data_IF_904691429537
#
_entry.id   IF_904691429537
#
_cell.length_a   1.000
_cell.length_b   1.000
_cell.length_c   1.000
_cell.angle_alpha   90.00
_cell.angle_beta   90.00
_cell.angle_gamma   90.00
#
_symmetry.space_group_name_H-M   'P 1'
#
loop_
_entity.id
_entity.type
_entity.pdbx_description
1 polymer ?
#
# COMPACT_ATOMS: atom_id res chain seq x y z
N UNK A 1 28.28 21.23 -15.50
CA UNK A 1 27.44 22.20 -14.32
C UNK A 1 26.13 20.98 -14.05
N UNK A 2 25.88 21.00 -11.86
CA UNK A 2 25.47 20.46 -11.40
C UNK A 2 24.00 20.49 -11.95
N UNK A 3 22.84 19.48 -11.49
CA UNK A 3 21.74 19.86 -12.15
C UNK A 3 21.20 20.00 -11.42
N UNK A 4 20.00 21.00 -11.43
CA UNK A 4 18.68 21.31 -10.69
C UNK A 4 17.78 20.42 -10.59
N UNK A 5 17.07 19.64 -9.56
CA UNK A 5 15.86 18.94 -9.70
C UNK A 5 14.79 20.44 -10.26
N UNK A 6 13.87 19.55 -11.01
CA UNK A 6 12.75 20.60 -11.73
C UNK A 6 11.62 21.06 -10.45
N UNK A 7 11.47 20.08 -9.36
CA UNK A 7 10.97 20.42 -7.96
C UNK A 7 11.20 21.65 -7.26
N UNK A 8 12.54 22.12 -7.13
CA UNK A 8 13.40 22.99 -6.66
C UNK A 8 13.17 24.14 -7.61
N UNK A 9 13.65 24.06 -9.01
CA UNK A 9 13.78 25.15 -10.01
C UNK A 9 12.31 25.64 -9.74
N UNK A 10 11.32 24.99 -9.63
CA UNK A 10 9.67 25.76 -9.75
C UNK A 10 9.40 26.76 -8.36
N UNK A 11 10.03 26.49 -7.36
CA UNK A 11 10.21 27.15 -6.13
C UNK A 11 11.47 28.27 -6.25
N UNK A 12 12.05 28.39 -7.12
CA UNK A 12 13.25 29.27 -7.22
C UNK A 12 12.82 30.57 -7.50
N UNK A 13 13.38 31.90 -6.87
CA UNK A 13 13.10 33.03 -7.32
C UNK A 13 14.34 33.77 -8.10
N UNK A 14 15.77 33.14 -8.22
CA UNK A 14 16.95 33.44 -8.78
C UNK A 14 17.16 33.50 -10.61
N UNK A 15 16.31 34.41 -10.46
CA UNK A 15 15.76 34.70 -12.16
C UNK A 15 16.99 35.29 -12.64
N UNK A 16 17.28 34.88 -13.93
CA UNK A 16 18.93 35.42 -14.90
C UNK A 16 19.90 33.86 -13.93
N UNK A 17 19.62 33.34 -13.58
CA UNK A 17 20.73 32.36 -13.16
C UNK A 17 20.58 31.23 -14.09
N UNK A 18 21.95 31.14 -14.70
CA UNK A 18 22.19 29.74 -15.27
C UNK A 18 22.00 28.34 -14.79
N UNK A 19 20.85 28.10 -14.92
CA UNK A 19 20.46 26.57 -14.68
C UNK A 19 21.20 25.30 -15.65
N UNK A 20 21.02 23.84 -14.88
CA UNK A 20 21.15 22.65 -16.17
C UNK A 20 20.03 22.34 -15.63
N UNK A 21 18.97 21.62 -16.60
CA UNK A 21 17.62 20.90 -16.02
C UNK A 21 18.01 19.65 -16.80
N UNK A 22 18.08 18.31 -16.12
CA UNK A 22 17.39 16.97 -16.95
C UNK A 22 16.50 16.16 -16.93
N UNK A 23 15.98 15.99 -17.89
CA UNK A 23 14.46 15.43 -17.76
C UNK A 23 13.93 14.70 -19.25
N UNK A 24 12.63 14.09 -19.05
CA UNK A 24 12.07 13.25 -20.32
C UNK A 24 11.07 14.46 -20.70
N UNK A 25 11.17 14.18 -21.84
CA UNK A 25 9.84 15.15 -22.80
C UNK A 25 8.37 14.20 -22.82
N UNK A 26 7.41 15.78 -22.28
CA UNK A 26 6.14 15.48 -22.37
C UNK A 26 5.81 15.94 -23.19
N UNK A 27 5.76 16.54 -24.12
CA UNK A 27 5.25 17.48 -24.87
C UNK A 27 5.88 18.47 -25.40
N UNK A 28 5.80 18.30 -27.14
CA UNK A 28 6.53 19.85 -28.19
C UNK A 28 6.08 20.34 -28.50
N UNK A 29 5.83 21.24 -28.96
CA UNK A 29 4.93 22.35 -29.72
C UNK A 29 6.12 23.20 -30.76
N UNK A 30 6.17 23.28 -31.80
CA UNK A 30 6.98 23.78 -32.10
C UNK A 30 5.93 25.37 -33.21
N UNK A 31 6.69 26.59 -32.70
CA UNK A 31 6.86 27.51 -33.71
C UNK A 31 7.22 27.76 -34.78
N UNK A 32 7.35 29.07 -35.61
CA UNK A 32 8.07 29.38 -36.61
C UNK A 32 9.22 30.19 -35.85
N UNK A 33 9.43 30.57 -34.82
CA UNK A 33 10.46 31.02 -34.12
C UNK A 33 11.46 30.66 -32.81
N UNK A 34 10.15 30.05 -32.00
CA UNK A 34 10.30 29.36 -31.09
C UNK A 34 9.83 28.07 -30.90
N UNK A 35 10.41 26.89 -30.10
CA UNK A 35 10.09 26.13 -29.66
C UNK A 35 9.80 25.56 -28.50
N UNK A 36 8.47 25.21 -27.83
CA UNK A 36 8.24 24.92 -26.64
C UNK A 36 8.62 23.17 -25.88
N UNK A 37 9.21 23.05 -25.00
CA UNK A 37 9.40 21.63 -24.63
C UNK A 37 8.89 21.62 -23.18
N UNK A 38 8.01 20.72 -22.85
CA UNK A 38 7.88 20.42 -21.40
C UNK A 38 8.67 18.97 -21.28
N UNK A 39 9.45 19.43 -20.23
CA UNK A 39 10.21 18.34 -19.01
C UNK A 39 9.85 18.54 -18.08
N UNK A 40 10.25 17.32 -18.32
CA UNK A 40 9.42 16.47 -16.35
C UNK A 40 10.82 15.77 -16.04
N UNK A 41 11.62 15.70 -14.81
CA UNK A 41 12.64 14.44 -13.98
C UNK A 41 11.67 14.12 -13.19
N UNK A 42 10.39 13.95 -13.02
CA UNK A 42 9.93 12.86 -11.83
C UNK A 42 9.76 13.50 -10.70
N UNK A 43 10.46 14.98 -10.00
CA UNK A 43 10.56 15.45 -8.87
C UNK A 43 9.56 15.79 -8.46
N UNK A 44 8.86 16.06 -9.28
CA UNK A 44 6.82 16.55 -9.94
C UNK A 44 6.03 16.24 -10.53
N UNK A 45 5.02 16.58 -10.17
CA UNK A 45 3.52 16.51 -11.11
C UNK A 45 4.01 17.55 -12.41
N UNK A 46 4.34 18.76 -11.80
CA UNK A 46 4.53 20.15 -12.70
C UNK A 46 5.91 19.46 -13.61
N UNK A 47 5.70 20.53 -14.82
CA UNK A 47 6.53 20.60 -15.99
C UNK A 47 7.40 21.65 -15.90
N UNK A 48 8.87 21.64 -16.09
CA UNK A 48 9.16 22.81 -16.80
C UNK A 48 9.06 23.30 -18.03
N UNK A 49 8.52 24.70 -18.45
CA UNK A 49 8.81 25.24 -20.06
C UNK A 49 10.43 24.94 -20.38
N UNK A 50 10.92 24.63 -21.23
CA UNK A 50 12.28 25.12 -22.14
C UNK A 50 11.63 25.64 -23.26
N UNK A 51 11.96 26.99 -23.55
CA UNK A 51 12.02 28.01 -24.35
C UNK A 51 13.34 28.07 -25.13
N UNK A 52 13.18 27.09 -26.85
CA UNK A 52 14.40 27.10 -28.01
C UNK A 52 14.02 27.62 -28.76
N UNK A 53 14.77 28.95 -28.75
CA UNK A 53 14.62 29.78 -29.62
C UNK A 53 15.38 29.44 -31.54
N UNK A 54 14.53 29.26 -32.58
CA UNK A 54 15.00 28.85 -34.05
C UNK A 54 16.62 29.73 -34.49
N UNK A 55 16.70 30.56 -34.06
CA UNK A 55 17.92 31.33 -34.21
C UNK A 55 19.27 30.46 -33.70
N UNK A 56 18.57 29.87 -32.49
CA UNK A 56 20.31 28.87 -31.68
C UNK A 56 20.26 27.86 -32.26
N UNK A 57 18.92 27.06 -32.33
CA UNK A 57 19.23 25.84 -32.32
C UNK A 57 18.78 25.32 -33.85
N UNK A 58 19.19 24.54 -34.36
CA UNK A 58 19.29 23.55 -35.85
C UNK A 58 17.83 23.04 -35.41
N UNK A 59 16.78 23.10 -36.78
CA UNK A 59 15.72 22.68 -36.97
C UNK A 59 15.54 20.96 -36.89
N UNK A 60 17.05 20.61 -37.69
CA UNK A 60 17.23 18.74 -37.09
C UNK A 60 17.80 18.37 -35.95
N UNK A 61 18.08 19.17 -34.86
CA UNK A 61 17.98 19.00 -34.01
C UNK A 61 16.66 18.64 -33.08
N UNK A 62 16.06 19.77 -33.26
CA UNK A 62 14.58 20.11 -32.45
C UNK A 62 13.73 18.88 -33.24
N UNK A 63 13.78 18.78 -34.54
CA UNK A 63 12.85 17.16 -34.61
C UNK A 63 13.22 16.18 -34.00
N UNK A 64 14.61 15.61 -33.83
CA UNK A 64 14.67 14.84 -33.14
C UNK A 64 13.89 14.21 -31.47
N UNK A 65 13.83 15.92 -31.04
CA UNK A 65 13.21 15.58 -29.83
C UNK A 65 11.92 15.82 -29.44
N UNK A 66 11.11 14.41 -29.25
CA UNK A 66 9.99 13.63 -29.28
C UNK A 66 9.65 13.34 -27.75
N UNK A 67 7.97 13.37 -27.86
CA UNK A 67 7.26 12.67 -26.40
C UNK A 67 8.52 11.35 -25.96
N UNK A 68 8.59 11.60 -24.61
CA UNK A 68 9.86 10.35 -23.89
C UNK A 68 10.97 10.49 -24.39
N UNK A 69 11.64 11.24 -25.08
CA UNK A 69 12.77 11.96 -25.27
C UNK A 69 13.51 12.35 -23.99
N UNK A 70 15.14 11.73 -23.55
CA UNK A 70 15.44 12.68 -22.59
C UNK A 70 16.54 13.44 -23.23
N UNK A 71 16.60 14.71 -22.48
CA UNK A 71 17.12 15.89 -22.77
C UNK A 71 18.58 16.34 -21.48
N UNK A 72 19.47 16.99 -21.59
CA UNK A 72 20.13 17.77 -20.67
C UNK A 72 20.12 19.12 -21.28
N UNK A 73 19.58 20.28 -20.50
CA UNK A 73 19.37 21.59 -21.03
C UNK A 73 20.00 22.22 -20.29
N UNK A 74 21.26 23.81 -20.57
CA UNK A 74 21.27 24.45 -19.89
C UNK A 74 20.86 25.54 -20.45
N UNK A 75 21.02 26.57 -19.13
CA UNK A 75 19.71 27.91 -19.97
C UNK A 75 19.53 28.90 -18.86
N UNK A 76 19.10 30.02 -19.15
CA UNK A 76 18.61 31.16 -18.32
C UNK A 76 17.40 30.68 -17.43
N UNK A 77 17.61 30.76 -16.40
CA UNK A 77 16.01 30.76 -15.51
C UNK A 77 15.48 32.05 -15.76
N UNK A 78 14.40 32.27 -15.95
CA UNK A 78 13.52 33.08 -16.22
C UNK A 78 11.91 33.57 -15.45
N UNK A 79 11.25 34.32 -15.03
CA UNK A 79 9.61 34.69 -15.15
C UNK A 79 8.75 34.00 -16.35
N UNK A 80 8.19 33.19 -16.07
CA UNK A 80 7.75 32.80 -17.25
C UNK A 80 6.35 33.57 -17.22
N UNK A 81 6.09 34.09 -18.68
CA UNK A 81 4.80 35.23 -18.49
C UNK A 81 3.59 34.12 -19.32
N UNK A 82 3.59 33.36 -19.12
CA UNK A 82 2.60 32.07 -18.87
C UNK A 82 1.78 31.75 -18.07
N UNK A 83 0.35 31.59 -18.36
CA UNK A 83 -0.52 31.76 -17.43
C UNK A 83 -0.61 30.25 -16.61
N UNK A 84 -0.22 29.87 -15.48
CA UNK A 84 -0.34 28.51 -14.90
C UNK A 84 1.80 28.07 -14.54
N UNK A 85 2.17 28.71 -15.02
CA UNK A 85 3.73 28.09 -14.85
C UNK A 85 4.58 29.50 -14.08
N UNK A 86 5.36 29.43 -13.00
CA UNK A 86 6.11 30.95 -12.73
C UNK A 86 7.39 30.72 -13.16
N UNK A 87 8.03 29.70 -13.77
CA UNK A 87 9.77 29.57 -13.94
C UNK A 87 9.50 28.93 -15.89
N UNK A 88 9.99 29.85 -16.47
CA UNK A 88 10.74 28.43 -17.78
C UNK A 88 12.21 29.06 -17.68
N UNK A 89 12.77 27.89 -18.63
CA UNK A 89 14.21 27.98 -19.10
C UNK A 89 14.38 28.29 -20.51
N UNK A 90 15.31 29.29 -20.63
CA UNK A 90 15.68 29.74 -21.93
C UNK A 90 16.87 29.20 -22.31
N UNK A 91 16.88 28.23 -23.41
CA UNK A 91 17.78 27.26 -23.24
C UNK A 91 19.03 28.27 -23.86
N UNK A 92 20.55 27.67 -23.77
CA UNK A 92 21.67 28.25 -24.54
C UNK A 92 21.84 27.20 -25.17
N UNK A 93 22.07 25.65 -24.57
CA UNK A 93 22.50 24.65 -24.84
C UNK A 93 21.59 23.22 -24.68
N UNK A 94 21.40 22.17 -25.46
CA UNK A 94 20.57 21.28 -25.65
C UNK A 94 21.22 20.20 -25.64
N UNK A 95 21.27 19.10 -25.27
CA UNK A 95 21.80 17.34 -25.52
C UNK A 95 20.43 16.85 -25.13
N UNK A 96 20.74 15.95 -26.31
CA UNK A 96 19.44 14.60 -26.36
C UNK A 96 20.43 13.11 -26.23
N UNK A 97 20.15 12.96 -24.25
CA UNK A 97 20.61 12.02 -23.56
C UNK A 97 20.15 10.51 -24.38
N UNK A 98 18.91 10.90 -24.90
CA UNK A 98 18.72 9.61 -25.22
C UNK A 98 17.14 9.65 -26.01
N UNK A 99 17.27 9.43 -27.75
CA UNK A 99 16.36 9.46 -28.35
C UNK A 99 15.03 8.39 -28.08
N UNK A 100 14.17 8.67 -28.46
CA UNK A 100 12.35 7.87 -28.30
C UNK A 100 12.06 7.49 -29.97
N UNK A 101 11.74 6.07 -29.95
CA UNK A 101 11.35 5.50 -31.11
C UNK A 101 10.22 6.06 -31.06
N UNK A 102 9.34 5.37 -32.53
CA UNK A 102 7.90 6.33 -32.84
C UNK A 102 6.51 5.39 -31.87
N UNK A 103 7.18 4.18 -31.27
CA UNK A 103 6.45 2.82 -31.14
C UNK A 103 6.16 3.01 -29.70
N UNK A 104 7.00 4.21 -29.12
CA UNK A 104 6.44 4.82 -27.29
C UNK A 104 5.19 4.50 -26.65
N UNK A 105 4.79 3.27 -26.16
CA UNK A 105 3.97 3.44 -25.63
C UNK A 105 2.79 4.02 -25.07
N UNK A 106 3.90 4.99 -24.22
CA UNK A 106 3.17 6.07 -23.50
C UNK A 106 3.02 7.28 -24.05
N UNK A 107 2.16 7.15 -25.06
CA UNK A 107 1.21 8.43 -26.22
C UNK A 107 0.55 9.53 -25.33
N UNK A 108 0.66 10.21 -26.16
CA UNK A 108 -0.48 11.25 -25.04
C UNK A 108 -2.03 11.61 -25.39
N UNK A 109 -2.24 10.51 -26.06
CA UNK A 109 -3.75 9.77 -26.00
C UNK A 109 -4.12 9.03 -24.38
N UNK A 110 -4.94 9.10 -24.08
CA UNK A 110 -5.48 8.70 -22.97
C UNK A 110 -5.90 6.56 -23.21
N UNK A 111 -4.45 6.34 -22.14
CA UNK A 111 -4.22 4.72 -22.42
C UNK A 111 -5.54 4.40 -21.44
N UNK A 112 -6.04 3.22 -21.56
CA UNK A 112 -6.46 1.88 -20.39
C UNK A 112 -6.00 1.90 -19.36
N UNK A 113 -5.82 1.79 -17.72
CA UNK A 113 -5.81 1.01 -17.09
C UNK A 113 -4.78 -0.40 -17.23
N UNK A 114 -5.73 -1.22 -18.15
CA UNK A 114 -5.06 -2.67 -18.55
C UNK A 114 -4.51 -2.23 -19.13
N UNK A 115 -4.00 -1.74 -20.33
CA UNK A 115 -3.20 -1.52 -21.13
C UNK A 115 -1.66 -1.08 -20.79
N UNK A 116 -1.80 -0.10 -19.66
CA UNK A 116 -0.95 1.00 -18.69
C UNK A 116 -0.44 -0.90 -17.62
N UNK A 117 -1.41 -1.31 -17.18
CA UNK A 117 -0.84 -2.66 -16.54
C UNK A 117 0.19 -3.89 -17.50
N UNK A 118 -0.27 -4.05 -18.94
CA UNK A 118 0.71 -4.98 -19.62
C UNK A 118 1.94 -4.21 -19.85
N UNK A 119 2.45 -3.01 -19.62
CA UNK A 119 3.47 -1.85 -20.10
C UNK A 119 4.09 -0.98 -18.38
N UNK A 120 3.92 -2.37 -17.81
CA UNK A 120 4.40 -1.46 -16.08
C UNK A 120 5.45 -0.88 -16.30
N UNK A 121 6.42 -1.66 -16.71
CA UNK A 121 7.78 -0.83 -16.41
C UNK A 121 7.72 0.67 -17.44
N UNK A 122 6.72 0.89 -18.16
CA UNK A 122 6.92 2.40 -18.96
C UNK A 122 5.94 3.00 -18.29
N UNK A 123 4.87 2.04 -17.20
CA UNK A 123 3.89 3.98 -17.06
C UNK A 123 4.46 4.50 -16.05
N UNK A 124 5.56 3.91 -15.50
CA UNK A 124 6.31 5.16 -14.22
C UNK A 124 6.31 6.75 -15.19
N UNK A 125 6.21 6.81 -16.34
CA UNK A 125 6.52 7.88 -17.34
C UNK A 125 5.29 8.55 -17.13
N UNK A 126 3.83 8.07 -16.96
CA UNK A 126 2.81 8.44 -16.88
C UNK A 126 2.80 9.77 -15.71
N UNK A 127 1.33 10.92 -15.26
CA UNK A 127 1.28 11.91 -14.61
C UNK A 127 0.56 11.30 -13.83
N UNK A 128 -0.27 10.17 -14.32
CA UNK A 128 -1.65 9.61 -12.99
C UNK A 128 -0.30 8.04 -11.88
N UNK A 129 0.47 7.61 -12.97
CA UNK A 129 1.32 6.73 -11.78
C UNK A 129 2.48 7.20 -11.55
N UNK A 130 2.94 8.31 -11.92
CA UNK A 130 3.88 9.53 -11.06
C UNK A 130 3.35 9.90 -10.08
N UNK A 131 2.51 10.39 -9.96
CA UNK A 131 1.55 11.02 -9.10
C UNK A 131 1.27 9.89 -7.64
N UNK A 132 0.69 8.54 -8.03
CA UNK A 132 0.57 7.16 -7.29
C UNK A 132 1.82 7.36 -6.60
N UNK A 133 3.16 6.92 -7.39
CA UNK A 133 4.31 6.70 -6.65
C UNK A 133 5.22 7.52 -5.77
N UNK A 134 4.93 8.65 -6.49
CA UNK A 134 5.40 9.87 -5.13
C UNK A 134 4.60 9.87 -3.88
N UNK A 135 3.05 9.65 -3.88
CA UNK A 135 2.63 9.51 -2.54
C UNK A 135 2.92 8.20 -2.07
N UNK A 136 2.96 7.03 -2.52
CA UNK A 136 3.10 6.31 -2.00
C UNK A 136 4.72 6.18 -1.06
N UNK A 137 5.62 6.74 -1.94
CA UNK A 137 6.99 6.99 -1.00
C UNK A 137 6.81 7.66 0.02
N UNK A 138 5.83 8.83 -0.24
CA UNK A 138 5.56 9.99 0.91
C UNK A 138 4.94 9.27 2.49
N UNK A 139 4.05 8.04 2.16
CA UNK A 139 3.42 7.39 2.92
C UNK A 139 4.27 6.16 3.64
N UNK A 140 4.85 5.89 3.35
CA UNK A 140 6.22 4.62 3.56
C UNK A 140 7.04 5.65 4.30
N UNK A 141 7.90 6.77 4.22
CA UNK A 141 8.33 7.39 4.65
C UNK A 141 7.68 8.06 6.16
N UNK A 142 6.12 8.38 6.52
CA UNK A 142 5.58 8.83 7.11
C UNK A 142 5.11 7.79 8.11
N UNK A 143 5.00 6.36 7.57
CA UNK A 143 4.76 5.12 8.66
C UNK A 143 6.12 5.00 9.66
N UNK A 144 7.32 4.93 8.59
CA UNK A 144 8.62 4.89 9.54
C UNK A 144 8.87 5.88 10.48
N UNK A 145 8.22 7.17 10.06
CA UNK A 145 8.50 8.40 10.77
C UNK A 145 7.37 8.04 12.25
N UNK A 146 6.11 7.93 12.24
CA UNK A 146 5.26 8.12 12.91
C UNK A 146 5.77 6.92 13.72
N UNK A 147 6.00 5.87 13.66
CA UNK A 147 6.39 4.58 14.27
C UNK A 147 7.86 4.89 15.36
N UNK A 148 8.91 5.54 14.24
CA UNK A 148 9.85 5.88 15.35
C UNK A 148 9.69 6.96 16.28
N UNK A 149 8.98 7.85 16.30
CA UNK A 149 8.48 8.81 16.93
C UNK A 149 7.50 8.82 17.99
N UNK A 150 7.14 8.15 18.03
CA UNK A 150 5.75 7.19 18.95
C UNK A 150 7.24 5.98 20.19
N UNK A 151 8.31 6.05 19.71
CA UNK A 151 9.27 5.14 20.28
C UNK A 151 9.26 3.47 19.87
N UNK A 152 8.67 2.73 18.72
CA UNK A 152 8.60 1.88 18.39
C UNK A 152 9.56 1.43 17.39
N UNK A 153 10.10 0.20 18.08
CA UNK A 153 11.47 -0.65 17.12
C UNK A 153 11.04 -1.01 15.56
N UNK A 154 11.51 -0.68 14.51
CA UNK A 154 11.18 -1.17 13.61
C UNK A 154 11.73 -2.76 13.18
N UNK A 155 11.24 -4.07 13.50
CA UNK A 155 11.44 -5.32 13.69
C UNK A 155 11.26 -5.82 12.20
N UNK A 156 12.74 -6.45 12.00
CA UNK A 156 12.39 -7.11 11.07
C UNK A 156 12.11 -8.79 11.36
N UNK A 157 10.99 -9.52 11.08
CA UNK A 157 10.70 -10.74 10.97
C UNK A 157 11.12 -11.66 9.34
N UNK A 158 11.03 -12.96 9.25
CA UNK A 158 11.61 -13.54 8.57
C UNK A 158 10.61 -13.69 7.16
N UNK A 159 11.05 -13.64 5.94
CA UNK A 159 10.10 -13.48 5.10
C UNK A 159 9.69 -15.01 4.89
N UNK A 160 10.90 -16.06 4.78
CA UNK A 160 10.97 -17.69 4.68
C UNK A 160 10.49 -18.42 5.76
N UNK A 161 9.45 -18.79 6.21
CA UNK A 161 9.32 -19.33 7.36
C UNK A 161 8.68 -20.91 7.51
N UNK A 162 8.74 -21.40 8.77
CA UNK A 162 7.87 -22.86 8.63
C UNK A 162 6.83 -22.90 9.09
N UNK A 163 6.46 -21.43 9.48
CA UNK A 163 5.11 -21.63 10.83
C UNK A 163 4.40 -20.79 9.59
N UNK A 164 2.70 -21.55 9.60
CA UNK A 164 1.95 -20.50 9.00
C UNK A 164 0.92 -19.62 10.05
N UNK A 165 0.90 -18.26 9.99
CA UNK A 165 0.31 -17.66 11.40
C UNK A 165 -1.21 -17.62 10.55
N UNK A 166 -1.78 -17.66 9.63
CA UNK A 166 -2.85 -17.67 9.63
C UNK A 166 -3.96 -18.82 9.77
N UNK A 167 -3.32 -20.36 9.62
CA UNK A 167 -3.70 -21.64 9.89
C UNK A 167 -4.38 -22.10 8.49
N UNK A 168 -4.92 -21.31 7.67
CA UNK A 168 -5.67 -21.86 6.30
C UNK A 168 -5.15 -21.19 5.03
N UNK A 169 -3.60 -20.54 5.13
CA UNK A 169 -3.24 -19.91 3.76
C UNK A 169 -2.17 -21.01 3.25
N UNK A 170 -2.81 -20.10 1.41
CA UNK A 170 -2.55 -21.13 0.41
C UNK A 170 -1.15 -20.13 0.32
N UNK A 171 -0.13 -21.27 1.07
CA UNK A 171 1.57 -20.33 0.80
C UNK A 171 2.49 -20.63 -0.26
N UNK A 172 2.89 -19.85 -0.95
CA UNK A 172 4.16 -20.40 -1.96
C UNK A 172 5.11 -20.88 -0.97
N UNK A 173 5.95 -22.35 -1.66
CA UNK A 173 6.45 -23.20 -0.61
C UNK A 173 8.15 -22.70 -1.19
N UNK A 174 8.98 -22.46 -1.02
CA UNK A 174 10.37 -22.37 -0.92
C UNK A 174 11.38 -23.45 -1.05
N UNK A 175 11.70 -23.66 -2.35
CA UNK A 175 12.40 -25.35 -1.82
C UNK A 175 13.78 -25.23 -2.81
N UNK A 176 14.93 -25.71 -2.30
CA UNK A 176 15.94 -25.79 -3.79
C UNK A 176 16.06 -27.17 -4.32
N UNK A 177 14.83 -28.16 -4.30
CA UNK A 177 14.95 -28.99 -4.57
C UNK A 177 14.49 -29.34 -6.18
N UNK A 178 15.18 -29.95 -7.14
CA UNK A 178 14.63 -30.14 -8.39
C UNK A 178 13.48 -30.91 -8.78
N UNK A 179 12.15 -30.14 -9.14
CA UNK A 179 10.79 -30.37 -9.04
C UNK A 179 10.76 -31.38 -10.47
N UNK A 180 11.78 -31.88 -10.66
CA UNK A 180 11.46 -32.81 -12.02
C UNK A 180 11.68 -34.30 -11.33
N UNK A 181 12.54 -34.22 -10.26
CA UNK A 181 12.81 -35.12 -9.47
C UNK A 181 12.64 -35.59 -8.38
N UNK A 182 11.64 -35.23 -7.60
CA UNK A 182 11.57 -34.86 -6.14
C UNK A 182 11.30 -36.10 -5.73
N UNK A 183 12.54 -36.22 -4.52
CA UNK A 183 12.21 -36.98 -3.31
C UNK A 183 11.33 -37.21 -2.19
N UNK A 184 11.08 -38.85 -2.25
CA UNK A 184 9.79 -38.96 -1.82
C UNK A 184 9.91 -40.31 -0.72
N UNK A 185 9.18 -39.98 0.42
CA UNK A 185 9.39 -40.97 1.81
C UNK A 185 8.74 -41.92 1.61
N UNK A 186 8.76 -42.91 2.69
CA UNK A 186 8.24 -44.27 2.15
C UNK A 186 6.80 -44.22 2.10
N UNK A 187 6.07 -43.03 2.69
CA UNK A 187 4.51 -43.17 2.85
C UNK A 187 4.41 -42.00 1.52
N UNK A 188 5.26 -41.73 0.37
CA UNK A 188 5.24 -41.23 -0.79
C UNK A 188 4.76 -39.46 -0.78
N UNK A 189 4.98 -39.25 0.46
CA UNK A 189 5.14 -37.51 0.86
C UNK A 189 6.02 -37.51 0.30
N UNK A 190 6.27 -35.56 0.14
CA UNK A 190 7.21 -35.33 -0.18
C UNK A 190 8.75 -34.90 0.68
N UNK A 191 10.03 -35.57 0.47
CA UNK A 191 10.90 -36.12 1.73
C UNK A 191 11.77 -34.48 1.92
N UNK A 192 11.52 -33.60 2.49
CA UNK A 192 12.45 -32.50 2.80
C UNK A 192 13.90 -32.70 3.54
N UNK A 193 13.94 -33.64 4.06
CA UNK A 193 15.50 -33.79 4.81
C UNK A 193 16.44 -33.47 3.97
N UNK A 194 16.80 -33.66 2.68
CA UNK A 194 17.76 -33.09 1.97
C UNK A 194 17.59 -31.73 1.05
N UNK A 195 16.30 -30.93 1.67
CA UNK A 195 16.58 -29.45 1.55
C UNK A 195 17.11 -28.31 2.10
N UNK A 196 17.28 -27.16 1.59
CA UNK A 196 18.20 -26.23 2.29
C UNK A 196 17.72 -25.81 3.79
N UNK A 197 16.51 -26.18 3.85
CA UNK A 197 16.02 -26.26 5.47
C UNK A 197 15.85 -27.11 6.38
N UNK A 198 15.92 -28.29 5.40
CA UNK A 198 16.08 -29.49 6.35
C UNK A 198 14.25 -29.99 6.43
N UNK A 199 13.11 -29.00 5.98
CA UNK A 199 12.08 -28.89 6.16
C UNK A 199 11.49 -28.21 5.73
N UNK A 200 9.77 -28.19 5.43
CA UNK A 200 8.85 -27.17 4.09
C UNK A 200 8.68 -26.06 4.96
N UNK A 201 9.47 -25.25 4.22
CA UNK A 201 9.17 -23.63 4.05
C UNK A 201 8.54 -22.85 3.30
N UNK A 202 7.79 -21.97 3.74
CA UNK A 202 7.35 -20.64 2.53
C UNK A 202 7.40 -19.54 2.60
N UNK A 203 7.09 -18.94 1.88
CA UNK A 203 6.96 -17.27 2.07
C UNK A 203 5.80 -17.07 3.08
N UNK A 204 6.56 -15.90 3.92
CA UNK A 204 5.21 -15.60 5.40
C UNK A 204 4.09 -14.86 4.60
N UNK A 205 3.11 -14.96 5.10
CA UNK A 205 1.87 -14.26 5.15
C UNK A 205 1.62 -13.29 5.92
N UNK A 206 2.33 -12.83 7.22
CA UNK A 206 2.22 -12.06 8.26
C UNK A 206 3.28 -12.26 9.12
N UNK A 207 4.16 -10.87 9.58
CA UNK A 207 5.70 -11.14 10.30
C UNK A 207 4.65 -10.96 11.92
N UNK A 208 3.26 -11.26 11.93
CA UNK A 208 2.89 -10.87 13.55
C UNK A 208 3.22 -11.70 14.92
N UNK A 209 3.53 -13.27 14.46
CA UNK A 209 3.74 -14.31 15.71
C UNK A 209 5.28 -13.76 16.12
N UNK A 210 6.29 -13.79 15.05
CA UNK A 210 7.56 -12.84 15.50
C UNK A 210 7.66 -11.85 16.19
N UNK A 211 7.03 -10.63 15.60
CA UNK A 211 6.64 -9.46 15.94
C UNK A 211 5.89 -9.38 17.14
N UNK A 212 4.84 -10.82 17.63
CA UNK A 212 4.95 -10.54 19.43
C UNK A 212 5.80 -11.26 20.13
N UNK A 213 7.39 -11.67 19.90
CA UNK A 213 8.04 -11.81 20.39
C UNK A 213 9.09 -10.69 20.85
N UNK A 214 9.44 -10.04 19.42
CA UNK A 214 9.55 -8.38 19.68
C UNK A 214 8.90 -7.49 20.75
N UNK A 215 7.71 -7.44 20.45
CA UNK A 215 7.32 -6.52 21.63
C UNK A 215 6.90 -6.98 23.17
N UNK A 216 7.05 -8.69 23.79
CA UNK A 216 7.10 -8.90 24.56
C UNK A 216 8.44 -8.42 25.44
N UNK A 217 9.83 -8.29 24.47
CA UNK A 217 10.84 -7.93 24.65
C UNK A 217 11.47 -6.67 24.58
N UNK A 218 10.64 -5.81 23.68
CA UNK A 218 11.18 -4.27 23.54
C UNK A 218 9.96 -3.26 23.58
N UNK A 219 8.82 -3.79 24.22
CA UNK A 219 7.40 -3.28 24.99
C UNK A 219 6.62 -2.43 23.31
N UNK A 220 7.45 -2.36 22.43
CA UNK A 220 6.34 -1.80 21.27
C UNK A 220 7.41 -1.91 19.86
N UNK A 221 6.87 -2.17 19.00
CA UNK A 221 7.76 -2.92 17.74
C UNK A 221 6.55 -2.71 16.39
N UNK A 222 7.20 -2.95 15.15
CA UNK A 222 6.64 -2.76 13.74
C UNK A 222 7.05 -3.27 13.23
N UNK A 223 6.72 -4.23 12.21
CA UNK A 223 6.85 -4.86 10.99
C UNK A 223 6.71 -4.31 9.65
N UNK A 224 7.83 -3.58 8.81
CA UNK A 224 7.05 -3.26 7.46
C UNK A 224 7.56 -3.79 6.40
N UNK A 225 7.30 -5.16 6.34
CA UNK A 225 7.80 -5.85 5.27
C UNK A 225 6.71 -6.74 4.06
N UNK A 226 7.52 -7.53 2.83
CA UNK A 226 6.47 -8.22 2.30
C UNK A 226 6.02 -9.16 2.62
N UNK A 227 4.47 -9.25 2.11
CA UNK A 227 4.18 -10.61 2.63
C UNK A 227 3.20 -10.97 1.57
N UNK A 228 3.26 -12.55 1.35
CA UNK A 228 2.45 -13.72 0.34
C UNK A 228 1.30 -14.04 0.19
N UNK A 229 0.34 -14.08 -0.41
CA UNK A 229 -0.36 -15.15 -0.48
C UNK A 229 -0.98 -15.91 -1.80
N UNK A 230 -0.92 -17.01 -1.85
CA UNK A 230 -1.00 -17.97 -3.13
C UNK A 230 -2.73 -18.12 -3.29
N UNK A 231 -3.25 -17.10 -2.85
CA UNK A 231 -4.77 -17.47 -3.15
C UNK A 231 -5.00 -16.99 -4.77
N UNK A 232 -5.78 -17.87 -5.13
CA UNK A 232 -6.22 -17.77 -6.72
C UNK A 232 -7.47 -16.90 -6.90
N UNK A 233 -7.37 -15.78 -6.14
CA UNK A 233 -8.27 -14.38 -6.07
C UNK A 233 -8.21 -13.29 -6.91
N UNK A 234 -8.79 -12.98 -7.98
CA UNK A 234 -8.63 -12.06 -9.45
C UNK A 234 -9.46 -10.84 -8.97
N UNK A 235 -9.68 -10.30 -7.76
CA UNK A 235 -10.44 -8.68 -7.53
C UNK A 235 -9.75 -7.82 -7.51
N UNK A 236 -9.90 -7.09 -7.89
CA UNK A 236 -9.35 -5.31 -7.63
C UNK A 236 -8.59 -5.32 -6.33
N UNK A 237 -8.62 -5.66 -5.47
CA UNK A 237 -8.25 -5.91 -3.91
C UNK A 237 -7.46 -7.04 -3.67
N UNK A 238 -6.90 -7.84 -4.04
CA UNK A 238 -6.16 -8.77 -3.87
C UNK A 238 -4.68 -8.83 -4.84
N UNK A 239 -3.43 -8.95 -3.96
CA UNK A 239 -2.36 -9.19 -4.65
C UNK A 239 -1.83 -10.72 -4.32
N UNK A 240 -1.16 -11.12 -4.92
CA UNK A 240 -0.28 -12.18 -4.42
C UNK A 240 1.11 -12.13 -3.45
N UNK A 241 1.17 -10.80 -4.14
CA UNK A 241 2.80 -9.96 -2.96
C UNK A 241 2.23 -8.71 -2.72
N UNK A 242 2.32 -7.94 -1.54
CA UNK A 242 2.03 -6.91 -0.99
C UNK A 242 2.79 -6.74 0.07
N UNK A 243 2.68 -5.30 0.50
CA UNK A 243 3.44 -4.56 1.66
C UNK A 243 2.75 -5.11 3.30
N UNK A 244 2.73 -5.29 4.27
CA UNK A 244 1.88 -5.37 5.76
C UNK A 244 2.60 -4.43 6.60
N UNK A 245 2.33 -3.03 7.58
CA UNK A 245 2.69 -2.59 8.46
C UNK A 245 1.88 -3.29 9.41
N UNK A 246 2.89 -4.17 10.44
CA UNK A 246 2.21 -5.02 11.70
C UNK A 246 2.98 -4.22 13.35
N UNK A 247 2.34 -3.44 13.67
CA UNK A 247 2.29 -2.90 15.18
C UNK A 247 2.02 -4.29 16.20
N UNK A 248 3.36 -4.24 16.91
CA UNK A 248 2.95 -5.12 18.04
C UNK A 248 3.10 -4.42 19.53
N UNK A 249 2.47 -4.49 20.31
CA UNK A 249 2.52 -3.48 21.45
C UNK A 249 2.10 -4.30 22.90
N UNK A 250 3.28 -4.38 23.91
CA UNK A 250 2.88 -4.95 25.09
C UNK A 250 2.13 -4.08 25.83
N UNK A 251 1.70 -4.52 26.89
CA UNK A 251 0.57 -3.81 27.73
C UNK A 251 -0.29 -2.90 27.20
N UNK A 252 -0.79 -3.24 25.79
CA UNK A 252 -2.19 -2.63 25.43
C UNK A 252 -2.93 -3.36 25.59
N UNK A 253 -4.01 -3.08 25.93
CA UNK A 253 -5.66 -3.62 25.40
C UNK A 253 -6.02 -3.29 24.06
N UNK A 254 -7.56 -3.78 24.14
CA UNK A 254 -8.29 -3.49 22.28
C UNK A 254 -8.29 -1.89 22.01
N UNK A 255 -8.52 -1.70 23.67
CA UNK A 255 -8.96 0.01 23.43
C UNK A 255 -7.69 1.17 23.06
N UNK A 256 -6.85 0.30 23.70
CA UNK A 256 -5.59 1.28 23.41
C UNK A 256 -5.12 0.85 21.68
N UNK A 257 -5.47 -0.15 21.06
CA UNK A 257 -5.26 -0.61 19.94
C UNK A 257 -5.82 -0.01 18.83
N UNK A 258 -7.25 0.07 19.13
CA UNK A 258 -8.24 1.43 18.14
C UNK A 258 -7.69 2.42 18.34
N UNK A 259 -7.21 3.12 19.61
CA UNK A 259 -7.04 4.52 19.77
C UNK A 259 -5.28 4.31 18.80
N UNK A 260 -4.43 3.81 18.55
CA UNK A 260 -3.77 3.35 17.70
C UNK A 260 -3.60 3.72 16.73
N UNK A 261 -5.00 2.45 15.67
CA UNK A 261 -5.27 2.70 14.81
C UNK A 261 -5.82 3.69 14.25
N UNK A 262 -6.92 4.29 14.85
CA UNK A 262 -7.57 5.31 14.81
C UNK A 262 -6.27 6.50 14.25
N UNK A 263 -5.77 6.60 15.32
CA UNK A 263 -4.22 8.38 15.08
C UNK A 263 -3.65 7.82 14.17
N UNK A 264 -2.90 6.81 13.96
CA UNK A 264 -2.05 6.24 12.34
C UNK A 264 -2.49 6.45 11.36
N UNK A 265 -3.87 5.75 11.29
CA UNK A 265 -4.40 6.50 10.09
C UNK A 265 -4.83 7.82 9.45
N UNK A 266 -5.09 8.30 10.64
CA UNK A 266 -5.36 9.86 10.61
C UNK A 266 -4.16 10.44 10.00
N UNK A 267 -3.04 10.28 10.98
CA UNK A 267 -1.47 10.76 10.62
C UNK A 267 -1.01 10.71 9.06
N UNK A 268 -1.54 9.21 8.77
CA UNK A 268 -0.74 8.98 7.43
C UNK A 268 -0.99 9.84 6.54
N UNK A 269 -2.94 9.96 6.57
CA UNK A 269 -4.22 10.05 5.49
C UNK A 269 -3.19 11.99 5.77
N UNK A 270 -2.96 12.81 6.59
CA UNK A 270 -2.93 14.07 6.83
C UNK A 270 -1.57 14.53 6.84
N UNK A 271 -0.59 13.31 6.51
CA UNK A 271 1.06 13.71 6.03
C UNK A 271 0.54 13.60 4.26
N UNK A 272 -0.17 12.58 3.81
CA UNK A 272 -0.01 13.02 2.27
C UNK A 272 -0.89 14.02 1.72
N UNK A 273 -2.26 14.81 2.59
CA UNK A 273 -2.37 15.88 2.30
C UNK A 273 -1.32 17.22 2.71
N UNK A 274 -0.73 17.06 3.66
CA UNK A 274 0.11 17.99 3.55
C UNK A 274 1.64 18.10 2.66
N UNK A 275 1.90 16.79 2.52
CA UNK A 275 3.03 16.96 1.44
C UNK A 275 3.23 16.05 0.00
N UNK A 276 1.57 16.20 -0.05
CA UNK A 276 1.47 15.83 -1.74
C UNK A 276 0.33 16.40 -2.16
N UNK A 277 0.16 17.59 -1.91
CA UNK A 277 -1.20 18.57 -2.42
C UNK A 277 -1.35 18.18 -4.05
N UNK A 278 0.08 18.99 -4.36
CA UNK A 278 -0.42 18.69 -5.92
C UNK A 278 -0.46 17.22 -7.15
N UNK A 279 -0.14 16.58 -6.34
CA UNK A 279 -0.25 15.18 -6.83
C UNK A 279 -1.76 14.99 -6.39
N UNK A 280 -2.61 14.82 -5.06
CA UNK A 280 -3.74 14.64 -4.75
C UNK A 280 -4.49 15.41 -5.29
N UNK A 281 -4.43 16.69 -6.03
CA UNK A 281 -5.18 17.92 -6.17
C UNK A 281 -5.36 17.27 -8.20
N UNK A 282 -4.16 16.52 -8.77
CA UNK A 282 -4.49 16.08 -9.98
C UNK A 282 -5.42 14.81 -9.91
N UNK A 283 -5.28 13.98 -9.33
CA UNK A 283 -5.58 12.76 -8.64
C UNK A 283 -7.47 12.74 -8.64
N UNK A 284 -7.55 14.11 -7.88
CA UNK A 284 -8.82 14.43 -7.63
C UNK A 284 -9.61 14.75 -8.72
N UNK A 285 -9.04 15.55 -9.77
CA UNK A 285 -9.43 15.74 -11.08
C UNK A 285 -9.78 15.07 -11.81
N UNK A 286 -8.20 14.16 -12.36
CA UNK A 286 -8.44 12.79 -13.24
C UNK A 286 -9.29 11.75 -12.56
N UNK A 287 -9.12 11.27 -11.38
CA UNK A 287 -9.38 9.68 -11.27
C UNK A 287 -10.51 9.93 -10.19
N UNK A 288 -11.06 10.65 -8.97
CA UNK A 288 -11.89 10.72 -7.96
C UNK A 288 -12.07 11.76 -7.30
N UNK A 289 -13.61 12.76 -7.70
CA UNK A 289 -13.66 13.83 -8.08
C UNK A 289 -13.83 14.54 -6.25
N UNK A 290 -14.42 12.95 -5.76
CA UNK A 290 -14.41 13.11 -3.98
C UNK A 290 -13.36 12.85 -3.29
N UNK A 291 -12.02 12.62 -3.82
CA UNK A 291 -11.10 12.04 -3.05
C UNK A 291 -10.69 13.25 -1.77
N UNK A 292 -10.68 14.23 -2.42
CA UNK A 292 -9.67 15.29 -1.23
C UNK A 292 -10.74 15.45 -0.18
N UNK A 293 -12.08 15.45 -0.81
CA UNK A 293 -13.10 15.46 0.83
C UNK A 293 -13.18 14.54 1.48
N UNK A 294 -13.21 12.99 1.34
CA UNK A 294 -13.14 11.84 1.61
C UNK A 294 -12.01 11.92 2.35
N UNK A 295 -10.66 12.19 1.85
CA UNK A 295 -9.63 12.35 2.95
C UNK A 295 -9.72 13.28 3.89
N UNK A 296 -10.23 14.80 3.89
CA UNK A 296 -10.85 15.46 4.74
C UNK A 296 -11.86 15.13 5.98
N UNK A 297 -12.60 14.35 5.59
CA UNK A 297 -13.40 13.98 6.20
C UNK A 297 -13.03 12.93 7.52
N UNK A 298 -11.84 11.88 6.58
CA UNK A 298 -11.34 10.90 7.64
C UNK A 298 -10.64 11.83 8.91
N UNK A 299 -9.96 12.81 8.62
CA UNK A 299 -8.95 13.31 9.63
C UNK A 299 -9.89 14.18 10.18
N UNK A 300 -11.36 14.90 10.28
CA UNK A 300 -11.74 15.68 10.91
C UNK A 300 -12.91 14.46 11.63
N UNK A 301 -12.61 13.56 11.82
CA UNK A 301 -14.34 12.60 12.42
C UNK A 301 -13.29 11.53 12.88
N UNK A 302 -14.52 11.57 14.29
CA UNK A 302 -14.22 10.21 14.88
C UNK A 302 -14.37 9.33 14.52
N UNK A 303 -13.57 8.23 14.17
CA UNK A 303 -13.84 6.26 13.96
C UNK A 303 -15.27 6.25 14.92
N UNK A 304 -16.30 5.13 14.30
CA UNK A 304 -17.60 5.06 14.83
C UNK A 304 -16.94 3.70 15.45
N UNK A 305 -17.34 3.51 17.13
CA UNK A 305 -16.86 1.66 17.73
C UNK A 305 -18.31 1.14 17.52
N UNK A 306 -17.88 0.01 17.66
CA UNK A 306 -19.27 -1.22 16.82
C UNK A 306 -18.96 -2.54 17.28
N UNK A 307 -19.40 -3.21 18.32
CA UNK A 307 -19.34 -4.40 18.07
C UNK A 307 -19.62 -5.25 16.98
N UNK A 308 -19.50 -6.35 16.65
CA UNK A 308 -20.19 -6.94 15.23
C UNK A 308 -21.43 -7.74 15.85
N UNK A 309 -21.95 -7.65 17.35
CA UNK A 309 -23.38 -8.20 17.65
C UNK A 309 -24.32 -6.60 17.17
N UNK A 310 -23.91 -5.87 17.59
CA UNK A 310 -24.60 -4.53 16.85
C UNK A 310 -24.58 -4.38 15.58
N UNK A 311 -23.21 -4.49 14.41
CA UNK A 311 -23.66 -4.45 13.74
C UNK A 311 -24.35 -5.52 12.45
N UNK A 312 -24.35 -6.28 13.10
CA UNK A 312 -25.36 -7.48 12.49
C UNK A 312 -26.66 -6.89 12.71
N UNK A 313 -27.09 -6.58 14.03
CA UNK A 313 -28.63 -6.05 14.16
C UNK A 313 -29.01 -5.24 13.02
N UNK A 314 -27.57 -3.76 13.16
CA UNK A 314 -28.24 -2.84 11.86
C UNK A 314 -28.09 -3.40 10.78
N UNK A 315 -27.63 -4.49 10.08
CA UNK A 315 -27.39 -4.92 8.92
C UNK A 315 -29.08 -5.94 8.73
N UNK A 316 -29.36 -6.93 9.87
CA UNK A 316 -30.64 -7.41 10.05
C UNK A 316 -32.05 -6.52 9.91
N UNK A 317 -31.74 -5.23 10.36
CA UNK A 317 -32.47 -4.01 10.35
C UNK A 317 -33.00 -3.44 9.15
N UNK A 318 -31.82 -3.09 8.73
CA UNK A 318 -31.88 -2.87 7.18
C UNK A 318 -32.62 -3.64 6.01
N UNK A 319 -32.18 -5.65 6.04
CA UNK A 319 -32.84 -6.07 5.45
C UNK A 319 -34.68 -6.16 6.10
N UNK A 320 -34.94 -6.09 7.02
CA UNK A 320 -36.23 -5.95 7.27
C UNK A 320 -36.68 -4.34 6.74
N UNK A 321 -36.30 -4.09 6.53
CA UNK A 321 -36.45 -2.36 5.83
C UNK A 321 -36.48 -2.75 4.50
N UNK A 322 -35.81 -3.29 3.95
CA UNK A 322 -36.59 -3.71 2.30
C UNK A 322 -34.87 -3.62 1.71
N UNK A 323 -33.97 -3.19 2.67
CA UNK A 323 -32.41 -3.49 1.44
C UNK A 323 -31.75 -4.32 1.12
N UNK A 324 -31.52 -4.57 0.40
CA UNK A 324 -31.11 -6.25 -0.72
C UNK A 324 -29.53 -6.43 -0.67
N UNK A 325 -28.95 -7.66 0.08
CA UNK A 325 -27.37 -7.87 -0.19
C UNK A 325 -27.57 -9.27 -0.63
N UNK A 326 -26.41 -9.24 -1.50
CA UNK A 326 -26.14 -10.11 -2.14
C UNK A 326 -26.05 -11.61 -1.11
N UNK A 327 -25.07 -11.50 0.03
CA UNK A 327 -24.68 -12.36 0.21
C UNK A 327 -26.17 -11.84 2.02
N UNK A 328 -26.08 -13.19 2.64
CA UNK A 328 -26.96 -13.63 3.51
C UNK A 328 -26.29 -13.02 5.36
N UNK A 329 -27.14 -12.21 5.44
CA UNK A 329 -26.88 -11.45 6.85
C UNK A 329 -26.99 -12.13 8.43
N UNK A 330 -26.84 -12.70 8.71
CA UNK A 330 -26.92 -13.20 10.37
C UNK A 330 -25.47 -13.83 11.51
N UNK A 331 -25.84 -13.53 12.78
CA UNK A 331 -24.94 -14.04 13.60
C UNK A 331 -24.38 -14.76 13.27
N UNK A 332 -22.71 -14.85 13.24
CA UNK A 332 -21.54 -16.14 12.84
C UNK A 332 -21.50 -15.90 11.50
N UNK A 333 -21.97 -15.04 10.71
CA UNK A 333 -21.56 -14.86 8.94
C UNK A 333 -20.11 -13.66 9.41
N UNK A 334 -19.29 -14.20 8.54
CA UNK A 334 -18.38 -13.83 7.77
C UNK A 334 -18.94 -12.32 7.26
N UNK A 335 -18.47 -11.06 7.25
CA UNK A 335 -18.80 -10.02 6.74
C UNK A 335 -18.33 -9.91 5.12
N UNK A 336 -19.00 -9.87 4.45
CA UNK A 336 -18.81 -9.61 2.78
C UNK A 336 -18.72 -7.90 2.73
N UNK A 337 -17.90 -7.69 1.63
CA UNK A 337 -17.52 -5.79 1.68
C UNK A 337 -18.59 -5.32 1.37
N UNK A 338 -19.75 -6.08 0.63
CA UNK A 338 -21.11 -5.20 0.70
C UNK A 338 -21.76 -4.63 2.48
N UNK A 339 -21.44 -5.63 2.83
CA UNK A 339 -21.99 -5.20 4.38
C UNK A 339 -20.94 -4.47 5.25
N UNK A 340 -19.76 -4.47 5.21
CA UNK A 340 -18.64 -3.37 5.70
C UNK A 340 -19.16 -1.87 5.18
N UNK A 341 -19.34 -2.15 3.79
CA UNK A 341 -19.87 -1.03 2.66
C UNK A 341 -20.87 -0.12 3.45
N UNK A 342 -21.91 -0.92 3.77
CA UNK A 342 -23.00 -0.20 3.81
C UNK A 342 -23.26 0.19 5.54
N UNK A 343 -22.24 -0.10 6.45
CA UNK A 343 -22.59 -0.03 7.98
C UNK A 343 -21.55 1.33 7.34
N UNK A 344 -20.67 1.82 7.18
CA UNK A 344 -19.39 2.95 6.67
C UNK A 344 -20.21 4.11 5.99
N UNK A 345 -20.88 3.27 5.13
CA UNK A 345 -21.22 4.31 3.57
C UNK A 345 -22.42 4.75 3.60
N UNK A 346 -23.61 4.26 4.13
CA UNK A 346 -24.86 4.06 4.71
C UNK A 346 -25.43 4.35 5.56
N UNK A 347 -24.67 4.04 6.67
CA UNK A 347 -25.62 3.34 8.09
C UNK A 347 -24.88 5.18 8.57
N UNK A 348 -23.60 5.24 8.91
CA UNK A 348 -22.89 5.88 10.26
C UNK A 348 -22.12 6.62 9.30
N UNK A 349 -22.26 6.86 7.88
CA UNK A 349 -21.35 7.81 6.89
C UNK A 349 -19.88 8.09 7.91
N UNK A 350 -19.18 7.36 8.37
CA UNK A 350 -17.79 7.76 8.83
C UNK A 350 -17.11 6.09 8.95
N UNK A 351 -15.87 6.08 9.06
CA UNK A 351 -15.13 4.75 9.14
C UNK A 351 -15.56 3.97 10.20
N UNK A 352 -15.92 2.83 10.52
CA UNK A 352 -16.07 2.18 11.94
C UNK A 352 -14.86 1.34 12.00
N UNK A 353 -14.66 1.09 13.37
CA UNK A 353 -14.10 0.02 14.01
C UNK A 353 -15.11 -1.04 14.80
N UNK A 354 -14.79 -2.35 14.07
CA UNK A 354 -16.06 -3.19 14.25
C UNK A 354 -15.27 -4.22 14.98
N UNK A 355 -15.29 -4.80 16.53
CA UNK A 355 -15.02 -5.79 17.39
C UNK A 355 -15.84 -6.63 17.82
N UNK A 356 -15.21 -7.48 18.66
CA UNK A 356 -15.98 -8.55 19.41
C UNK A 356 -16.54 -9.38 18.04
N UNK A 357 -15.85 -10.15 17.49
CA UNK A 357 -15.97 -10.68 16.02
C UNK A 357 -16.63 -12.48 16.90
N UNK A 358 -17.48 -13.18 16.44
CA UNK A 358 -17.45 -14.40 16.73
C UNK A 358 -16.39 -15.55 16.80
N UNK A 359 -15.31 -16.63 17.34
CA UNK A 359 -14.19 -16.82 17.47
C UNK A 359 -14.00 -17.95 16.53
N UNK A 360 -14.96 -18.13 15.65
CA UNK A 360 -15.40 -19.43 14.52
C UNK A 360 -14.92 -18.71 13.02
N UNK A 361 -14.94 -17.29 13.08
CA UNK A 361 -14.55 -16.65 11.85
C UNK A 361 -13.35 -15.72 11.82
N UNK A 362 -12.45 -16.23 13.33
CA UNK A 362 -11.35 -15.07 13.65
C UNK A 362 -10.21 -15.99 14.07
N UNK A 363 -9.11 -15.79 13.94
CA UNK A 363 -7.63 -16.79 14.01
C UNK A 363 -7.67 -16.60 15.46
N UNK A 364 -6.53 -17.85 15.90
CA UNK A 364 -6.60 -18.45 16.89
C UNK A 364 -5.95 -18.21 18.22
N UNK A 365 -4.93 -17.57 17.86
CA UNK A 365 -4.36 -16.28 18.74
C UNK A 365 -4.83 -15.09 19.29
N UNK A 366 -6.26 -14.87 19.10
CA UNK A 366 -6.98 -13.54 19.45
C UNK A 366 -7.59 -13.99 21.16
N UNK A 367 -7.84 -13.09 21.82
CA UNK A 367 -7.77 -13.53 22.67
C UNK A 367 -9.88 -13.65 23.36
N UNK A 368 -9.87 -14.68 23.88
CA UNK A 368 -10.98 -14.89 23.87
C UNK A 368 -11.62 -13.76 25.08
N UNK A 369 -12.97 -13.56 24.81
CA UNK A 369 -13.55 -12.55 25.66
C UNK A 369 -14.88 -13.84 26.71
N UNK A 370 -15.52 -12.84 27.96
CA UNK A 370 -15.53 -13.51 28.78
C UNK A 370 -16.91 -14.83 28.67
N UNK A 371 -17.63 -14.03 27.54
CA UNK A 371 -19.07 -15.29 26.97
C UNK A 371 -18.74 -16.37 26.35
N UNK A 372 -17.26 -16.80 26.16
CA UNK A 372 -16.57 -18.10 25.66
C UNK A 372 -17.20 -17.61 24.06
N UNK A 373 -17.84 -16.65 23.47
CA UNK A 373 -18.13 -16.90 21.84
C UNK A 373 -17.72 -16.02 20.77
N UNK A 374 -16.90 -14.84 21.46
CA UNK A 374 -16.41 -13.83 20.53
C UNK A 374 -15.06 -13.56 21.27
N UNK A 375 -14.17 -13.02 20.41
CA UNK A 375 -12.72 -12.79 20.60
C UNK A 375 -12.40 -11.28 20.86
N UNK A 376 -11.66 -10.19 21.12
CA UNK A 376 -11.38 -8.97 21.19
C UNK A 376 -10.70 -8.85 20.00
N UNK A 377 -11.15 -9.15 18.55
CA UNK A 377 -10.71 -8.84 17.57
C UNK A 377 -11.13 -7.35 17.15
N UNK A 378 -10.53 -6.81 16.16
CA UNK A 378 -11.22 -5.56 15.61
C UNK A 378 -10.96 -5.32 14.32
N UNK A 379 -11.44 -4.83 13.27
CA UNK A 379 -11.60 -4.54 11.83
C UNK A 379 -11.59 -2.95 11.72
N UNK A 380 -10.73 -2.22 11.01
CA UNK A 380 -11.26 -0.86 11.03
C UNK A 380 -11.99 -0.79 9.15
N UNK A 381 -12.97 0.27 9.14
CA UNK A 381 -13.72 -0.31 8.00
C UNK A 381 -13.78 1.06 7.49
N UNK A 382 -13.75 0.95 5.93
CA UNK A 382 -12.87 2.44 5.27
C UNK A 382 -14.11 2.35 3.91
N UNK A 383 -14.69 4.07 3.87
CA UNK A 383 -15.57 3.64 2.59
C UNK A 383 -14.69 3.34 1.18
N UNK A 384 -15.85 2.95 0.26
CA UNK A 384 -14.41 2.28 -1.12
C UNK A 384 -14.29 1.32 -1.02
N UNK A 385 -13.30 0.71 0.63
CA UNK A 385 -11.96 0.00 0.89
C UNK A 385 -12.77 -1.52 1.52
N UNK A 386 -14.28 -0.98 2.26
CA UNK A 386 -14.14 -2.40 3.22
C UNK A 386 -12.83 -2.22 4.42
N UNK A 387 -12.43 -3.67 4.99
CA UNK A 387 -11.53 -3.53 5.91
C UNK A 387 -10.42 -2.88 5.59
N UNK A 388 -9.73 -2.20 5.58
CA UNK A 388 -8.23 -1.58 5.61
C UNK A 388 -7.15 -2.09 6.61
N UNK A 389 -7.94 -2.22 8.03
CA UNK A 389 -7.09 -2.92 9.11
C UNK A 389 -7.54 -3.72 10.12
N UNK A 390 -6.57 -5.13 10.07
CA UNK A 390 -7.21 -6.36 11.08
C UNK A 390 -6.56 -6.40 12.27
N UNK A 391 -6.97 -6.50 13.25
CA UNK A 391 -5.96 -6.59 14.59
C UNK A 391 -6.98 -7.23 15.64
N UNK A 392 -5.86 -7.35 16.90
CA UNK A 392 -6.66 -7.91 18.36
C UNK A 392 -6.08 -7.63 19.38
N UNK A 393 -6.62 -8.03 20.59
CA UNK A 393 -5.73 -7.78 21.82
C UNK A 393 -5.51 -9.52 21.76
N UNK A 394 -4.16 -9.60 22.28
CA UNK A 394 -3.91 -10.96 21.92
C UNK A 394 -4.02 -12.11 22.92
N UNK A 395 -3.92 -13.61 23.06
CA UNK A 395 -4.22 -14.12 24.25
C UNK A 395 -2.97 -14.87 24.95
N UNK A 396 -2.79 -14.17 26.13
CA UNK A 396 -1.73 -13.88 26.70
C UNK A 396 -1.82 -15.34 28.13
N UNK A 397 -2.82 -15.88 27.89
CA UNK A 397 -3.12 -17.45 28.72
C UNK A 397 -2.65 -18.94 27.82
N UNK A 398 -1.45 -19.06 28.54
CA UNK A 398 -0.82 -20.36 27.70
C UNK A 398 -2.17 -21.62 27.29
N UNK A 399 -2.61 -21.79 28.68
CA UNK A 399 -4.18 -23.01 28.60
C UNK A 399 -4.74 -21.94 27.44
N UNK A 400 -5.58 -21.29 27.46
CA UNK A 400 -6.42 -20.75 26.88
C UNK A 400 -5.76 -21.12 25.34
N UNK A 401 -4.44 -20.44 25.05
CA UNK A 401 -4.23 -20.63 23.53
C UNK A 401 -3.76 -21.76 22.97
N UNK A 402 -3.37 -22.82 23.95
CA UNK A 402 -3.17 -24.13 23.73
C UNK A 402 -4.15 -24.89 23.38
N UNK A 403 -5.37 -24.54 24.28
CA UNK A 403 -6.71 -25.21 23.99
C UNK A 403 -7.19 -24.86 22.46
N UNK A 404 -6.81 -23.74 22.35
CA UNK A 404 -7.23 -22.84 20.87
C UNK A 404 -6.43 -23.40 19.83
N UNK A 405 -5.42 -23.80 19.85
CA UNK A 405 -4.73 -24.50 18.74
C UNK A 405 -4.59 -26.03 18.62
N UNK A 406 -5.16 -26.59 19.97
CA UNK A 406 -5.93 -27.88 20.00
C UNK A 406 -6.96 -28.16 19.11
N UNK A 407 -8.06 -27.36 19.33
CA UNK A 407 -9.16 -27.15 18.88
C UNK A 407 -9.37 -26.95 17.39
N UNK A 408 -8.40 -25.95 16.90
CA UNK A 408 -8.14 -25.69 15.67
C UNK A 408 -7.15 -26.63 15.02
N UNK A 409 -6.76 -27.85 15.79
CA UNK A 409 -5.89 -28.72 14.87
C UNK A 409 -4.54 -28.66 14.85
N UNK A 410 -3.86 -27.23 14.80
CA UNK A 410 -2.48 -26.94 14.52
C UNK A 410 -1.58 -27.78 14.57
N UNK A 411 -0.29 -28.03 13.91
CA UNK A 411 0.78 -28.46 14.33
C UNK A 411 1.23 -28.01 15.66
N UNK A 412 0.98 -28.53 16.71
CA UNK A 412 2.04 -28.14 18.29
C UNK A 412 3.68 -28.29 17.93
N UNK A 413 4.27 -28.98 16.92
CA UNK A 413 5.78 -29.01 16.75
C UNK A 413 6.26 -27.29 16.08
N UNK A 414 4.98 -27.03 15.39
CA UNK A 414 5.49 -25.51 14.85
C UNK A 414 5.08 -24.27 15.22
N UNK A 415 4.98 -24.59 16.64
CA UNK A 415 4.04 -23.70 17.71
C UNK A 415 4.99 -23.38 18.75
N UNK A 416 5.72 -24.06 19.31
CA UNK A 416 6.30 -24.26 20.42
C UNK A 416 7.07 -23.45 20.63
N UNK A 417 7.47 -22.49 20.06
CA UNK A 417 8.70 -21.46 20.25
C UNK A 417 7.00 -20.03 20.51
N UNK A 418 6.15 -19.94 19.98
CA UNK A 418 5.25 -18.89 20.02
C UNK A 418 4.86 -19.47 21.64
N UNK A 419 4.30 -20.70 21.95
CA UNK A 419 3.61 -21.06 22.97
C UNK A 419 4.58 -20.59 24.56
N UNK A 420 6.11 -20.63 24.17
CA UNK A 420 6.78 -20.55 25.51
C UNK A 420 6.95 -19.03 25.78
N UNK A 421 6.36 -17.75 25.27
CA UNK A 421 6.50 -16.55 25.30
C UNK A 421 5.51 -16.13 26.23
N UNK A 422 4.00 -17.15 25.92
CA UNK A 422 3.01 -17.49 27.66
C UNK A 422 3.74 -17.81 28.70
N UNK A 423 4.46 -19.31 28.26
CA UNK A 423 5.38 -19.76 29.42
C UNK A 423 5.85 -19.01 30.53
N UNK A 424 7.24 -17.93 29.92
CA UNK A 424 7.79 -17.19 30.39
C UNK A 424 7.63 -15.62 30.45
N UNK A 425 7.05 -15.17 31.65
CA UNK A 425 6.94 -13.92 31.43
C UNK A 425 5.71 -13.22 30.52
N UNK A 426 4.86 -13.53 30.55
CA UNK A 426 3.57 -13.14 29.58
C UNK A 426 3.21 -12.16 30.21
N UNK A 427 2.29 -11.27 29.25
CA UNK A 427 1.68 -9.89 29.39
C UNK A 427 0.60 -9.76 28.71
N UNK A 428 -0.05 -8.59 28.69
CA UNK A 428 -0.95 -8.17 27.96
C UNK A 428 -0.58 -7.58 26.43
N UNK A 429 -0.64 -7.56 25.45
CA UNK A 429 -0.55 -7.18 24.56
C UNK A 429 -1.68 -7.13 23.40
N UNK A 430 -1.37 -6.07 21.96
CA UNK A 430 -2.17 -6.23 20.88
C UNK A 430 -1.43 -5.88 19.98
N UNK A 431 -2.11 -5.83 19.09
CA UNK A 431 -1.35 -5.67 17.39
C UNK A 431 -2.59 -5.59 16.22
N UNK A 432 -1.85 -4.53 15.00
CA UNK A 432 -2.85 -4.78 13.71
C UNK A 432 -2.16 -5.09 13.03
N UNK A 433 -2.65 -5.56 11.63
CA UNK A 433 -1.94 -4.97 10.14
C UNK A 433 -2.66 -4.25 9.66
N UNK A 434 -1.86 -3.61 8.93
CA UNK A 434 -2.77 -2.42 7.87
C UNK A 434 -2.02 -2.64 6.73
N UNK A 435 -2.27 -3.32 5.57
CA UNK A 435 -2.17 -3.66 4.04
C UNK A 435 -1.96 -2.19 3.36
N UNK A 436 -0.65 -2.09 3.09
CA UNK A 436 0.15 -0.83 3.03
C UNK A 436 -0.52 -0.31 1.19
N UNK A 437 -0.60 -1.63 0.35
CA UNK A 437 -1.22 -0.81 -0.54
C UNK A 437 -2.89 -0.40 -0.82
N UNK A 438 -3.77 -0.95 0.07
CA UNK A 438 -4.77 -0.27 0.61
C UNK A 438 -4.66 0.66 1.12
N UNK A 439 -3.95 1.27 1.41
CA UNK A 439 -3.86 2.67 2.16
C UNK A 439 -3.29 3.77 1.11
N UNK A 440 -2.76 3.11 0.12
CA UNK A 440 -2.24 3.60 -0.98
C UNK A 440 -3.57 3.85 -1.87
N UNK A 441 -4.31 3.10 -2.01
CA UNK A 441 -5.28 2.71 -2.69
C UNK A 441 -6.56 3.72 -2.29
N UNK A 442 -6.46 3.87 -1.14
CA UNK A 442 -7.74 4.66 -0.51
C UNK A 442 -7.30 6.52 -0.33
N UNK A 443 -5.60 6.57 -0.53
CA UNK A 443 -5.15 7.98 -0.49
C UNK A 443 -5.21 8.42 -1.53
N UNK A 444 -4.77 7.30 -2.87
CA UNK A 444 -4.73 7.82 -4.19
C UNK A 444 -6.07 7.94 -5.12
N UNK A 445 -7.21 7.33 -4.52
CA UNK A 445 -8.51 7.58 -4.96
C UNK A 445 -8.47 6.31 -6.09
N UNK A 446 -7.42 5.49 -6.51
CA UNK A 446 -7.38 4.91 -7.26
C UNK A 446 -8.00 3.16 -7.35
N UNK A 447 -8.73 2.65 -8.14
CA UNK A 447 -9.99 1.41 -8.35
C UNK A 447 -9.58 0.17 -8.50
N UNK A 448 -8.38 0.15 -8.33
CA UNK A 448 -7.95 -1.12 -8.51
C UNK A 448 -5.82 -1.51 -7.90
N UNK A 449 -5.76 -1.95 -6.89
CA UNK A 449 -4.70 -2.63 -6.20
C UNK A 449 -3.89 -2.42 -6.97
N UNK A 450 -3.90 -3.58 -8.34
CA UNK A 450 -2.66 -3.58 -9.38
C UNK A 450 -2.13 -2.02 -9.79
N UNK A 451 -2.91 -0.79 -9.34
CA UNK A 451 -2.27 0.26 -9.68
C UNK A 451 -1.60 1.45 -8.78
N UNK A 452 -1.64 0.49 -7.43
CA UNK A 452 -0.49 0.94 -6.66
C UNK A 452 0.59 0.75 -6.05
N UNK A 453 1.03 -0.83 -6.75
CA UNK A 453 2.13 -1.27 -6.56
C UNK A 453 2.87 -1.40 -8.03
N UNK A 454 4.39 -1.22 -8.24
CA UNK A 454 5.01 -0.46 -8.93
C UNK A 454 4.95 -1.94 -9.95
N UNK A 455 4.92 -3.03 -9.73
CA UNK A 455 4.73 -4.63 -10.45
C UNK A 455 4.22 -5.50 -9.40
N UNK A 456 3.00 -5.42 -10.24
CA UNK A 456 1.32 -6.29 -9.57
C UNK A 456 2.14 -7.78 -9.55
N UNK A 457 1.74 -8.64 -8.34
CA UNK A 457 1.66 -10.00 -8.69
C UNK A 457 0.76 -10.33 -8.48
N UNK A 458 -0.36 -11.18 -9.42
CA UNK A 458 -1.56 -11.56 -9.33
C UNK A 458 -1.76 -13.23 -9.98
N UNK A 459 -2.37 -14.29 -10.06
CA UNK A 459 -2.65 -14.93 -10.58
C UNK A 459 -2.70 -14.94 -12.36
N UNK A 460 -1.17 -16.02 -12.91
CA UNK A 460 -0.85 -15.88 -13.99
C UNK A 460 -0.37 -14.50 -14.50
N UNK A 461 0.05 -13.78 -13.32
CA UNK A 461 0.80 -12.29 -14.30
C UNK A 461 2.30 -12.53 -13.25
N UNK A 462 3.49 -12.35 -13.71
CA UNK A 462 4.63 -11.96 -12.68
C UNK A 462 5.58 -11.50 -13.87
N UNK A 463 5.40 -11.02 -14.75
CA UNK A 463 6.30 -10.40 -15.57
C UNK A 463 6.54 -9.02 -15.25
N UNK A 464 8.29 -8.67 -15.52
CA UNK A 464 9.33 -7.65 -15.00
C UNK A 464 9.68 -8.03 -13.58
#
# INVERSE_FOLDING_TARGET
MKRTKINDLLKSTDFGSTVCVKGWVRTRRSGKAVSFIALNDGSTIKNVQIVADAAVFDSELLKQITTGSCLSVVGKMVESPGAGQSVEVQAEQIDILGTCAEDYPMQKKGQSFEYMRTHAHMRLRTNTFGAVFRIRHNLAYAIHKYFHDHGFFYFHTPIITASDCEGAGQMFQVTTQNLYTLKKDEEGKIDYSDDFFGKPTSLTVSGQLEGELGATALGAIYTFGPTFRAENSNTPRHLAEFWMIEPEIAFYDIHDNMDLAEDFIKYCVKWALEHCADDLEFLNKMIDKSLLERLHFVVEHDFVRLTYTEGIQILEEAVANGHKFEFPVHWGTDLASEHERYLVEEHFKRPVILTDYPKEIKAFYMKMNEDGKTVRAMDVLFPQIGEIIGGSEREESYDKLKARIDELQIPMKDMWWYLDTRRFGTCPHSGFGLGFERLVLFVTGMQNIRDVIPFPRTPKTADF
#
